data_IF_339226637195
#
_entry.id   IF_339226637195
#
_cell.length_a   1.000
_cell.length_b   1.000
_cell.length_c   1.000
_cell.angle_alpha   90.00
_cell.angle_beta   90.00
_cell.angle_gamma   90.00
#
_symmetry.space_group_name_H-M   'P 1'
#
loop_
_entity.id
_entity.type
_entity.pdbx_description
1 polymer ?
#
# COMPACT_ATOMS: atom_id res chain seq x y z
N UNK A 1 -5.09 8.65 36.08
CA UNK A 1 -4.85 8.04 34.96
C UNK A 1 -5.41 9.15 33.81
N UNK A 2 -4.40 10.00 32.85
CA UNK A 2 -5.02 10.96 32.10
C UNK A 2 -5.20 9.83 31.09
N UNK A 3 -6.38 8.95 30.29
CA UNK A 3 -6.29 7.84 29.38
C UNK A 3 -7.17 9.15 28.09
N UNK A 4 -6.28 9.85 27.58
CA UNK A 4 -6.38 10.46 26.67
C UNK A 4 -5.01 11.05 25.81
N UNK A 5 -5.04 10.89 24.58
CA UNK A 5 -4.48 11.61 23.75
C UNK A 5 -4.22 13.18 23.75
N UNK A 6 -2.87 13.81 23.86
CA UNK A 6 -2.80 14.69 24.36
C UNK A 6 -3.11 15.77 23.34
N UNK A 7 -3.76 17.03 23.05
CA UNK A 7 -4.06 18.20 22.13
C UNK A 7 -2.87 18.17 21.01
N UNK A 8 -1.80 18.15 21.57
CA UNK A 8 -0.27 18.50 20.88
C UNK A 8 -0.38 16.47 19.87
N UNK A 9 -0.75 15.76 20.35
CA UNK A 9 -0.77 14.61 19.44
C UNK A 9 -1.69 14.43 18.63
N UNK A 10 -2.91 15.19 18.84
CA UNK A 10 -4.08 15.37 17.70
C UNK A 10 -3.67 16.30 16.70
N UNK A 11 -3.52 17.44 16.94
CA UNK A 11 -2.59 18.35 15.94
C UNK A 11 -1.72 17.51 15.29
N UNK A 12 -0.47 16.77 15.83
CA UNK A 12 0.57 16.21 15.04
C UNK A 12 0.13 15.21 13.83
N UNK A 13 -1.40 14.35 14.37
CA UNK A 13 -1.50 13.26 13.59
C UNK A 13 -2.39 13.78 12.32
N UNK A 14 -3.18 14.81 12.72
CA UNK A 14 -4.00 15.52 11.50
C UNK A 14 -2.96 16.04 10.27
N UNK A 15 -1.61 16.94 10.74
CA UNK A 15 -0.61 16.94 9.87
C UNK A 15 -0.41 15.82 9.24
N UNK A 16 -0.13 14.80 9.85
CA UNK A 16 0.20 13.53 9.15
C UNK A 16 -0.50 13.46 8.20
N UNK A 17 -1.76 13.30 9.17
CA UNK A 17 -2.81 12.61 7.58
C UNK A 17 -2.99 13.69 6.54
N UNK A 18 -2.56 15.00 6.10
CA UNK A 18 -2.69 16.30 5.28
C UNK A 18 -1.55 15.75 4.70
N UNK A 19 -0.57 15.44 4.73
CA UNK A 19 1.41 15.02 4.32
C UNK A 19 0.64 13.38 3.77
N UNK A 20 0.33 12.56 4.12
CA UNK A 20 -0.02 11.40 3.67
C UNK A 20 -1.21 11.89 2.76
N UNK A 21 -1.78 12.22 2.61
CA UNK A 21 -3.09 12.95 1.61
C UNK A 21 -2.33 13.04 0.17
N UNK A 22 -1.11 14.39 0.31
CA UNK A 22 -0.04 14.79 -0.38
C UNK A 22 0.68 13.94 -1.21
N UNK A 23 0.88 12.99 0.09
CA UNK A 23 1.99 11.75 -0.86
C UNK A 23 1.67 11.08 -1.68
N UNK A 24 0.05 10.39 -1.32
CA UNK A 24 -0.95 9.36 -2.21
C UNK A 24 -0.78 10.32 -3.67
N UNK A 25 -1.62 11.89 -3.45
CA UNK A 25 -1.34 12.75 -5.04
C UNK A 25 -0.20 11.93 -6.38
N UNK A 26 1.20 11.93 -5.38
CA UNK A 26 2.26 12.27 -6.23
C UNK A 26 2.76 10.55 -6.53
N UNK A 27 1.67 9.86 -5.79
CA UNK A 27 2.07 8.42 -6.15
C UNK A 27 2.44 7.52 -5.05
N UNK A 28 3.07 7.99 -3.68
CA UNK A 28 4.14 7.70 -2.97
C UNK A 28 3.51 6.38 -2.25
N UNK A 29 4.35 5.32 -2.02
CA UNK A 29 3.69 4.29 -1.08
C UNK A 29 3.53 4.67 0.47
N UNK A 30 2.86 4.84 1.05
CA UNK A 30 3.16 5.58 2.41
C UNK A 30 2.18 5.00 3.92
N UNK A 31 1.65 3.62 3.16
CA UNK A 31 1.13 2.64 3.46
C UNK A 31 2.35 1.99 4.57
N UNK A 32 1.83 1.46 5.96
CA UNK A 32 1.99 0.52 6.61
C UNK A 32 2.34 -0.62 6.25
N UNK A 33 1.45 -0.87 5.39
CA UNK A 33 1.04 -2.20 5.26
C UNK A 33 2.47 -2.94 4.10
N UNK A 34 2.55 -4.71 4.59
CA UNK A 34 3.24 -5.08 3.47
C UNK A 34 3.01 -5.08 1.55
N UNK A 35 3.61 -4.97 0.78
CA UNK A 35 3.54 -5.25 -0.56
C UNK A 35 2.45 -6.68 -1.16
N UNK A 36 1.63 -6.07 -1.52
CA UNK A 36 0.53 -7.25 -2.48
C UNK A 36 0.97 -8.07 -3.23
N UNK A 37 0.90 -9.61 -3.48
CA UNK A 37 1.28 -10.69 -4.66
C UNK A 37 0.23 -11.51 -4.88
N UNK A 38 -0.27 -11.10 -5.89
CA UNK A 38 -1.68 -12.24 -6.10
C UNK A 38 -1.20 -13.33 -6.40
N UNK A 39 -1.28 -14.43 -5.68
CA UNK A 39 -0.80 -15.76 -5.93
C UNK A 39 -1.17 -16.69 -7.26
N UNK A 40 -2.85 -15.76 -7.74
CA UNK A 40 -3.50 -16.26 -8.98
C UNK A 40 -2.82 -16.12 -9.90
N UNK A 41 -2.93 -15.07 -10.51
CA UNK A 41 -2.17 -14.35 -11.65
C UNK A 41 -1.11 -13.64 -11.93
N UNK A 42 -0.09 -13.63 -11.05
CA UNK A 42 1.40 -13.62 -10.45
C UNK A 42 1.59 -11.51 -10.70
N UNK A 43 0.81 -10.84 -10.86
CA UNK A 43 0.00 -9.63 -10.35
C UNK A 43 0.79 -9.38 -9.16
N UNK A 44 2.07 -8.16 -8.69
CA UNK A 44 2.57 -7.70 -7.55
C UNK A 44 2.65 -6.43 -7.53
N UNK A 45 3.04 -6.13 -6.16
CA UNK A 45 3.29 -4.78 -5.91
C UNK A 45 4.81 -4.39 -5.68
N UNK A 46 5.50 -3.20 -6.10
CA UNK A 46 6.77 -2.89 -5.54
C UNK A 46 7.03 -1.39 -5.64
N UNK A 47 7.85 -1.33 -5.17
CA UNK A 47 8.27 0.17 -4.52
C UNK A 47 9.54 1.02 -5.03
N UNK A 48 9.61 2.38 -6.06
CA UNK A 48 10.78 2.46 -6.69
C UNK A 48 11.52 3.12 -5.65
N UNK A 49 13.00 3.28 -5.83
CA UNK A 49 14.08 3.73 -5.18
C UNK A 49 13.21 5.29 -4.85
N UNK A 50 12.52 5.85 -5.48
CA UNK A 50 11.93 6.92 -5.35
C UNK A 50 10.79 7.10 -4.44
N UNK A 51 10.02 5.69 -3.80
CA UNK A 51 8.94 5.64 -3.16
C UNK A 51 7.41 5.30 -3.95
N UNK A 52 7.79 5.45 -4.88
CA UNK A 52 6.38 4.99 -5.76
C UNK A 52 5.81 3.47 -5.66
N UNK A 53 4.49 3.59 -5.35
CA UNK A 53 3.88 2.16 -5.78
C UNK A 53 3.55 1.77 -7.12
N UNK A 54 4.25 0.78 -7.20
CA UNK A 54 3.69 0.47 -8.65
C UNK A 54 3.50 -0.77 -8.67
N UNK A 55 3.06 -1.72 -10.02
CA UNK A 55 2.74 -3.40 -10.10
C UNK A 55 3.13 -3.74 -11.51
N UNK A 56 3.47 -5.08 -11.22
CA UNK A 56 3.96 -5.41 -12.46
C UNK A 56 3.95 -7.11 -12.41
N UNK A 57 4.46 -7.25 -13.73
CA UNK A 57 5.10 -9.25 -13.73
C UNK A 57 5.97 -8.84 -13.85
N UNK A 58 6.66 -10.55 -13.74
CA UNK A 58 7.72 -11.27 -13.73
C UNK A 58 8.80 -10.77 -12.91
N UNK A 59 10.39 -10.59 -13.01
CA UNK A 59 11.19 -9.55 -12.10
C UNK A 59 12.21 -9.20 -12.29
N UNK A 60 12.81 -8.54 -11.66
CA UNK A 60 13.60 -7.14 -12.27
C UNK A 60 15.42 -7.44 -13.03
N UNK A 61 15.59 -7.22 -14.18
CA UNK A 61 15.36 -5.44 -13.95
C UNK A 61 14.60 -4.94 -14.89
N UNK A 62 13.98 -5.76 -15.85
CA UNK A 62 12.64 -4.81 -16.75
C UNK A 62 11.33 -4.93 -16.28
N UNK A 63 11.36 -4.57 -15.09
CA UNK A 63 9.74 -4.76 -14.56
C UNK A 63 8.82 -2.68 -14.82
N UNK A 64 8.08 -2.88 -15.68
CA UNK A 64 7.22 -2.02 -15.76
C UNK A 64 5.90 -1.74 -15.41
N UNK A 65 5.51 -0.64 -14.42
CA UNK A 65 4.52 -0.44 -13.84
C UNK A 65 3.42 -0.93 -14.99
N UNK A 66 2.45 -1.64 -14.43
CA UNK A 66 0.75 -1.59 -15.21
C UNK A 66 0.38 -0.84 -15.16
N UNK A 67 0.14 0.06 -14.11
CA UNK A 67 -0.51 0.92 -13.71
C UNK A 67 -1.89 0.26 -12.97
N UNK A 68 -2.12 -1.02 -12.97
CA UNK A 68 -2.62 -1.70 -12.01
C UNK A 68 -2.89 -1.25 -10.41
N UNK A 69 -3.81 -1.36 -9.66
CA UNK A 69 -3.67 -1.35 -8.51
C UNK A 69 -4.61 -1.95 -7.49
N UNK A 70 -4.41 -2.31 -6.45
CA UNK A 70 -5.05 -3.61 -5.64
C UNK A 70 -6.10 -2.77 -4.98
N UNK A 71 -7.40 -3.29 -4.85
CA UNK A 71 -8.46 -2.16 -4.45
C UNK A 71 -8.84 -3.01 -3.20
N UNK A 72 -8.59 -1.90 -1.89
CA UNK A 72 -8.75 -2.05 -0.25
C UNK A 72 -10.38 -2.80 -0.27
N UNK A 73 -10.55 -3.58 0.55
CA UNK A 73 -11.42 -3.85 1.10
C UNK A 73 -11.99 -4.08 2.30
N UNK A 74 -13.02 -3.94 3.00
CA UNK A 74 -13.17 -3.91 4.63
C UNK A 74 -12.25 -5.55 5.75
N UNK A 75 -11.76 -5.43 6.53
CA UNK A 75 -10.92 -5.80 7.59
C UNK A 75 -9.32 -6.24 6.70
N UNK A 76 -8.89 -5.60 6.30
CA UNK A 76 -7.41 -5.23 5.60
C UNK A 76 -7.06 -5.90 4.84
N UNK A 77 -8.45 -6.80 3.76
CA UNK A 77 -8.38 -7.50 2.33
C UNK A 77 -7.97 -6.63 1.40
N UNK A 78 -7.67 -7.34 0.29
CA UNK A 78 -7.39 -6.92 -1.16
C UNK A 78 -7.90 -7.77 -2.15
N UNK A 79 -8.53 -7.07 -2.80
CA UNK A 79 -9.02 -7.52 -4.06
C UNK A 79 -7.57 -7.32 -5.04
N UNK A 80 -7.30 -8.60 -6.18
CA UNK A 80 -6.57 -8.20 -7.32
C UNK A 80 -7.18 -7.57 -8.27
N UNK A 81 -6.75 -6.68 -8.87
CA UNK A 81 -7.81 -5.89 -10.01
C UNK A 81 -7.36 -6.02 -11.29
N UNK A 82 -7.08 -7.30 -11.87
CA UNK A 82 -7.20 -8.29 -12.96
C UNK A 82 -7.71 -9.66 -13.11
N UNK A 83 -8.17 -10.38 -11.76
CA UNK A 83 -8.49 -11.69 -11.71
C UNK A 83 -9.32 -11.47 -10.70
N UNK A 84 -9.65 -10.59 -10.14
CA UNK A 84 -10.38 -10.85 -8.43
C UNK A 84 -10.12 -11.79 -6.82
N UNK A 85 -8.78 -12.21 -7.56
CA UNK A 85 -8.44 -13.10 -6.24
C UNK A 85 -8.19 -12.20 -5.10
N UNK A 86 -8.97 -12.75 -3.63
CA UNK A 86 -8.69 -11.77 -2.59
C UNK A 86 -7.72 -12.09 -2.09
N UNK A 87 -7.25 -11.34 -1.14
CA UNK A 87 -5.82 -11.79 -0.10
C UNK A 87 -5.76 -10.66 0.51
N UNK A 88 -4.95 -11.30 1.79
CA UNK A 88 -4.13 -10.25 3.05
C UNK A 88 -2.99 -9.51 2.65
N UNK A 89 -3.30 -8.42 2.97
CA UNK A 89 -1.04 -8.25 3.36
C UNK A 89 -0.59 -8.91 4.79
N UNK A 90 0.36 -9.45 4.09
CA UNK A 90 0.98 -10.99 4.91
C UNK A 90 2.12 -10.80 5.46
N UNK A 91 2.51 -10.33 6.26
CA UNK A 91 3.56 -10.20 7.21
C UNK A 91 4.87 -11.17 7.12
N UNK A 92 4.23 -12.37 6.63
CA UNK A 92 4.78 -13.53 6.68
C UNK A 92 5.44 -14.36 5.50
N UNK A 93 5.50 -13.82 4.17
CA UNK A 93 6.29 -14.31 3.09
C UNK A 93 7.56 -14.05 2.99
N UNK A 94 8.52 -14.76 3.96
CA UNK A 94 9.69 -14.84 3.80
C UNK A 94 10.07 -15.31 5.09
#
# INVERSE_FOLDING_TARGET
MKNGVSEELRDLAQKLNELHEKAREFGLFIDDRELLACASCGLMEDVTADGRLITHYGEFPNVVDTGLRFNELPDERFSCPRCGTEMIADDRLL
#
